data_IF_549274470359
#
_entry.id   IF_549274470359
#
_cell.length_a   1.000
_cell.length_b   1.000
_cell.length_c   1.000
_cell.angle_alpha   90.00
_cell.angle_beta   90.00
_cell.angle_gamma   90.00
#
_symmetry.space_group_name_H-M   'P 1'
#
loop_
_entity.id
_entity.type
_entity.pdbx_description
1 polymer ?
#
# COMPACT_ATOMS: atom_id res chain seq x y z
N UNK A 1 -11.93 38.34 24.96
CA UNK A 1 -10.57 37.70 23.59
C UNK A 1 -11.06 36.14 23.29
N UNK A 2 -11.70 35.83 22.29
CA UNK A 2 -11.59 34.51 21.81
C UNK A 2 -10.20 34.37 20.84
N UNK A 3 -9.53 33.25 21.44
CA UNK A 3 -8.58 32.54 20.47
C UNK A 3 -9.02 32.14 19.08
N UNK A 4 -8.66 32.36 18.04
CA UNK A 4 -8.82 31.64 16.83
C UNK A 4 -8.57 30.42 17.02
N UNK A 5 -9.41 29.28 16.91
CA UNK A 5 -9.45 27.90 17.27
C UNK A 5 -8.63 27.58 15.17
N UNK A 6 -7.36 27.40 15.31
CA UNK A 6 -6.67 26.76 14.51
C UNK A 6 -7.55 25.30 13.92
N UNK A 7 -7.79 25.23 12.47
CA UNK A 7 -7.82 24.87 11.77
C UNK A 7 -7.11 23.50 11.26
N UNK A 8 -7.21 22.50 12.93
CA UNK A 8 -5.89 21.13 12.04
C UNK A 8 -6.82 21.00 10.38
N UNK A 9 -5.66 20.93 10.04
CA UNK A 9 -5.72 19.92 8.74
C UNK A 9 -5.32 18.89 9.17
N UNK A 10 -6.52 17.84 9.34
CA UNK A 10 -6.63 16.14 9.67
C UNK A 10 -6.03 16.09 7.71
N UNK A 11 -5.31 15.90 7.46
CA UNK A 11 -4.44 15.13 6.75
C UNK A 11 -5.37 13.81 7.00
N UNK A 12 -6.02 13.15 6.12
CA UNK A 12 -6.38 11.74 6.48
C UNK A 12 -5.15 10.78 6.52
N UNK A 13 -5.06 10.39 7.48
CA UNK A 13 -3.49 9.08 7.67
C UNK A 13 -3.14 8.13 6.25
N UNK A 14 -2.97 7.67 5.56
CA UNK A 14 -2.62 7.26 4.46
C UNK A 14 -3.03 5.89 5.01
N UNK A 15 -4.13 4.53 4.94
CA UNK A 15 -3.88 3.64 5.75
C UNK A 15 -2.53 2.71 4.67
N UNK A 16 -2.70 1.70 5.01
CA UNK A 16 -1.01 0.83 5.02
C UNK A 16 -1.64 -0.38 5.38
N UNK A 17 -1.48 -1.73 4.54
CA UNK A 17 -2.31 -3.01 4.69
C UNK A 17 -2.87 -3.48 3.20
N UNK A 18 -2.77 -4.66 3.46
CA UNK A 18 -2.86 -5.73 2.53
C UNK A 18 -4.91 -5.51 1.53
N UNK A 19 -4.58 -4.78 0.49
CA UNK A 19 -6.09 -4.44 0.38
C UNK A 19 -6.62 -5.53 -0.76
N UNK A 20 -5.65 -6.32 -1.25
CA UNK A 20 -5.99 -7.31 -2.47
C UNK A 20 -4.47 -8.56 -2.56
N UNK A 21 -5.03 -9.76 -2.78
CA UNK A 21 -3.80 -10.61 -3.01
C UNK A 21 -4.19 -11.63 -3.61
N UNK A 22 -4.21 -11.35 -5.04
CA UNK A 22 -4.91 -12.50 -5.91
C UNK A 22 -3.50 -13.00 -6.79
N UNK A 23 -3.88 -14.13 -7.58
CA UNK A 23 -3.29 -13.98 -8.88
C UNK A 23 -3.94 -13.54 -9.87
N UNK A 24 -3.30 -12.77 -10.95
CA UNK A 24 -3.79 -11.29 -12.18
C UNK A 24 -3.69 -12.33 -13.08
N UNK A 25 -3.67 -12.27 -14.24
CA UNK A 25 -3.97 -12.64 -15.68
C UNK A 25 -3.14 -11.64 -16.65
N UNK A 26 -1.61 -11.29 -16.16
CA UNK A 26 -1.24 -10.43 -16.96
C UNK A 26 -0.59 -10.73 -18.46
N UNK A 27 0.19 -9.51 -19.08
CA UNK A 27 0.77 -9.86 -20.15
C UNK A 27 2.29 -10.75 -20.36
N UNK A 28 2.51 -11.24 -19.17
CA UNK A 28 3.24 -11.84 -18.73
C UNK A 28 2.71 -13.55 -18.19
N UNK A 29 1.61 -13.58 -18.18
CA UNK A 29 0.80 -14.60 -17.77
C UNK A 29 0.55 -14.56 -16.60
N UNK A 30 -0.13 -16.08 -15.66
CA UNK A 30 -0.90 -15.88 -14.23
C UNK A 30 0.14 -15.86 -13.43
N UNK A 31 0.30 -14.66 -12.57
CA UNK A 31 1.21 -14.19 -11.39
C UNK A 31 0.64 -13.60 -10.28
N UNK A 32 1.25 -14.17 -9.02
CA UNK A 32 0.72 -13.00 -7.87
C UNK A 32 1.17 -11.58 -8.10
N UNK A 33 0.18 -11.16 -7.12
CA UNK A 33 -0.47 -9.51 -7.53
C UNK A 33 -1.04 -9.26 -6.19
N UNK A 34 -0.17 -8.35 -5.78
CA UNK A 34 -0.73 -7.25 -4.14
C UNK A 34 -0.89 -6.15 -4.67
N UNK A 35 -2.39 -5.60 -4.22
CA UNK A 35 -2.52 -4.19 -3.90
C UNK A 35 -2.41 -4.00 -2.16
N UNK A 36 -1.91 -2.91 -1.73
CA UNK A 36 -1.84 -1.64 -0.70
C UNK A 36 -3.38 -0.89 -0.53
N UNK A 37 -3.60 -1.26 0.55
CA UNK A 37 -4.57 -0.37 0.75
C UNK A 37 -4.55 1.85 0.43
N UNK A 38 -2.87 1.86 0.47
CA UNK A 38 -2.91 3.25 -0.20
C UNK A 38 -2.39 3.46 -1.63
N UNK A 39 -2.84 2.19 -2.66
CA UNK A 39 -2.96 2.57 -3.75
C UNK A 39 -1.64 2.06 -4.82
N UNK A 40 -0.36 1.21 -3.52
CA UNK A 40 0.65 0.94 -4.52
C UNK A 40 0.19 -0.88 -4.65
N UNK A 41 0.86 -1.59 -5.97
CA UNK A 41 0.55 -2.76 -6.43
C UNK A 41 1.88 -2.88 -6.96
N UNK A 42 2.03 -4.61 -6.71
CA UNK A 42 3.18 -4.85 -7.16
C UNK A 42 2.81 -6.48 -7.41
N UNK A 43 3.13 -6.70 -8.74
CA UNK A 43 3.57 -8.35 -9.24
C UNK A 43 4.55 -8.60 -9.41
N UNK A 44 4.96 -9.99 -8.85
CA UNK A 44 6.60 -10.92 -9.37
C UNK A 44 6.05 -12.54 -9.68
N UNK A 45 6.90 -13.12 -9.68
CA UNK A 45 6.86 -13.90 -10.09
C UNK A 45 6.26 -15.03 -9.39
N UNK A 46 6.55 -15.03 -7.91
CA UNK A 46 6.88 -15.69 -6.73
C UNK A 46 5.68 -15.30 -5.84
N UNK A 47 5.32 -15.23 -4.62
CA UNK A 47 4.27 -14.63 -3.34
C UNK A 47 5.52 -14.48 -2.28
N UNK A 48 6.34 -14.60 -2.38
CA UNK A 48 7.71 -14.35 -1.86
C UNK A 48 8.27 -13.14 -2.31
N UNK A 49 8.56 -13.33 -3.41
CA UNK A 49 8.85 -11.56 -4.28
C UNK A 49 8.36 -10.77 -3.61
N UNK A 50 6.40 -11.11 -4.18
CA UNK A 50 5.86 -10.24 -4.00
C UNK A 50 5.14 -9.59 -1.96
N UNK A 51 5.92 -10.30 -1.30
CA UNK A 51 5.54 -9.99 0.41
C UNK A 51 6.76 -9.67 0.54
N UNK A 52 8.18 -9.78 0.01
CA UNK A 52 9.06 -8.71 0.00
C UNK A 52 8.79 -7.47 -0.30
N UNK A 53 8.30 -7.02 -1.01
CA UNK A 53 8.79 -5.79 -1.66
C UNK A 53 7.43 -5.24 -1.05
N UNK A 54 6.34 -5.91 -0.73
CA UNK A 54 5.18 -5.16 0.13
C UNK A 54 5.20 -5.10 1.67
N UNK A 55 6.57 -5.60 2.39
CA UNK A 55 7.00 -5.40 3.68
C UNK A 55 8.26 -4.49 3.52
N UNK A 56 9.01 -3.85 2.46
CA UNK A 56 10.16 -2.85 2.27
C UNK A 56 8.80 -1.91 1.90
N UNK A 57 8.06 -2.01 1.62
CA UNK A 57 7.06 -0.90 1.21
C UNK A 57 6.14 -0.07 2.52
N UNK A 58 6.18 -1.47 3.46
CA UNK A 58 5.28 -1.35 4.99
C UNK A 58 6.54 -0.54 5.60
N UNK A 59 7.45 -0.59 5.28
CA UNK A 59 8.66 -0.25 6.31
C UNK A 59 8.99 1.15 5.89
N UNK A 60 8.98 1.91 4.73
CA UNK A 60 9.32 3.09 4.03
C UNK A 60 8.30 3.53 4.48
N UNK A 61 6.72 3.29 4.55
CA UNK A 61 5.46 4.46 4.92
C UNK A 61 5.78 4.42 6.18
N UNK A 62 6.44 3.86 6.61
CA UNK A 62 6.07 3.77 8.45
C UNK A 62 7.33 4.76 8.78
N UNK A 63 7.92 5.62 7.82
CA UNK A 63 8.96 6.67 8.13
C UNK A 63 8.49 8.15 8.31
#
# INVERSE_FOLDING_TARGET
>A
MTKPAGKVKLTKAKEHGVAEAVYSNGPFGFRPYMECLCGWGFSADSWEEVGGEFDDHLKESSK
#
